data_IF_202291896349
#
_entry.id   IF_202291896349
#
_cell.length_a   1.000
_cell.length_b   1.000
_cell.length_c   1.000
_cell.angle_alpha   90.00
_cell.angle_beta   90.00
_cell.angle_gamma   90.00
#
_symmetry.space_group_name_H-M   'P 1'
#
loop_
_entity.id
_entity.type
_entity.pdbx_description
1 polymer ?
#
# COMPACT_ATOMS: atom_id res chain seq x y z
N UNK A 1 34.10 58.22 -25.54
CA UNK A 1 33.64 56.86 -25.20
C UNK A 1 32.88 56.63 -25.00
N UNK A 2 32.07 55.14 -25.88
CA UNK A 2 31.05 54.61 -25.84
C UNK A 2 31.16 53.58 -24.91
N UNK A 3 30.15 53.56 -24.02
CA UNK A 3 30.15 52.11 -23.15
C UNK A 3 28.82 51.83 -23.86
N UNK A 4 29.59 50.29 -24.53
CA UNK A 4 29.07 49.06 -24.87
C UNK A 4 28.20 48.48 -23.90
N UNK A 5 26.60 48.68 -23.71
CA UNK A 5 26.23 47.91 -22.43
C UNK A 5 25.86 46.32 -22.63
N UNK A 6 26.59 45.54 -22.13
CA UNK A 6 26.22 44.34 -22.43
C UNK A 6 24.97 43.51 -21.62
N UNK A 7 24.06 43.35 -22.48
CA UNK A 7 22.18 42.12 -22.40
C UNK A 7 23.38 41.15 -22.00
N UNK A 8 23.02 40.98 -20.74
CA UNK A 8 22.87 39.57 -20.03
C UNK A 8 21.58 38.74 -20.19
N UNK A 9 21.51 37.78 -20.88
CA UNK A 9 20.61 37.29 -21.41
C UNK A 9 20.31 35.86 -20.20
N UNK A 10 19.51 36.65 -18.71
CA UNK A 10 19.22 35.29 -18.08
C UNK A 10 18.74 33.98 -19.07
N UNK A 11 18.76 32.87 -19.02
CA UNK A 11 18.02 31.89 -18.98
C UNK A 11 17.58 31.44 -18.08
N UNK A 12 16.22 31.51 -17.04
CA UNK A 12 16.03 31.02 -16.58
C UNK A 12 15.38 29.07 -17.21
N UNK A 13 15.78 28.49 -16.10
CA UNK A 13 15.93 27.21 -16.95
C UNK A 13 14.27 26.93 -16.10
N UNK A 14 13.41 26.76 -16.09
CA UNK A 14 12.23 26.15 -16.52
C UNK A 14 12.52 25.00 -15.89
N UNK A 15 12.31 24.47 -14.71
CA UNK A 15 12.54 23.30 -14.33
C UNK A 15 11.72 22.09 -15.06
N UNK A 16 12.07 21.44 -15.56
CA UNK A 16 10.72 20.26 -16.38
C UNK A 16 10.04 19.42 -15.26
N UNK A 17 8.81 19.76 -15.10
CA UNK A 17 8.11 18.82 -13.92
C UNK A 17 8.54 17.80 -14.31
N UNK A 18 8.81 16.97 -13.43
CA UNK A 18 8.48 15.46 -13.50
C UNK A 18 7.58 15.12 -13.88
N UNK A 19 7.76 14.57 -15.18
CA UNK A 19 6.06 13.52 -15.87
C UNK A 19 5.93 12.31 -14.51
N UNK A 20 5.05 12.38 -13.85
CA UNK A 20 4.47 10.65 -12.97
C UNK A 20 3.73 10.40 -14.04
N UNK A 21 4.40 8.70 -13.69
CA UNK A 21 4.16 7.70 -15.05
C UNK A 21 3.49 6.49 -13.79
N UNK A 22 1.94 6.09 -14.39
CA UNK A 22 1.28 5.23 -13.15
C UNK A 22 1.04 3.59 -13.96
N UNK A 23 1.90 2.72 -13.50
CA UNK A 23 1.59 1.39 -13.75
C UNK A 23 0.71 0.17 -12.82
N UNK A 24 -0.67 -0.63 -13.25
CA UNK A 24 -0.92 -1.25 -13.21
C UNK A 24 -0.51 -2.36 -12.49
N UNK A 25 -0.22 -3.34 -11.42
CA UNK A 25 0.62 -4.26 -10.72
C UNK A 25 -0.22 -4.87 -10.23
N UNK A 26 0.13 -5.99 -9.81
CA UNK A 26 -0.22 -7.25 -8.29
C UNK A 26 0.55 -6.92 -7.30
N UNK A 27 -0.28 -6.24 -6.49
CA UNK A 27 0.21 -6.34 -5.40
C UNK A 27 -1.03 -6.75 -3.93
N UNK A 28 -0.22 -7.61 -3.11
CA UNK A 28 -1.67 -8.07 -2.00
C UNK A 28 -1.06 -8.59 -0.71
N UNK A 29 -1.59 -7.62 0.24
CA UNK A 29 -1.65 -7.41 1.67
C UNK A 29 -2.52 -8.63 2.10
N UNK A 30 -2.02 -9.91 2.70
CA UNK A 30 -2.65 -11.11 3.42
C UNK A 30 -2.09 -11.60 4.45
N UNK A 31 -2.51 -12.06 5.22
CA UNK A 31 -1.97 -12.90 6.92
C UNK A 31 -1.35 -14.40 6.18
N UNK A 32 -0.78 -14.70 6.53
CA UNK A 32 0.58 -15.78 5.73
C UNK A 32 -0.29 -16.84 6.48
N UNK A 33 -0.46 -18.30 5.88
CA UNK A 33 -0.91 -19.33 6.45
C UNK A 33 -0.49 -19.80 7.54
N UNK A 34 0.37 -19.97 8.19
CA UNK A 34 1.65 -19.86 9.46
C UNK A 34 1.06 -19.03 10.49
N UNK A 35 0.11 -18.06 10.57
CA UNK A 35 -0.11 -17.07 11.20
C UNK A 35 -1.66 -16.57 11.23
N UNK A 36 -2.43 -17.30 10.35
CA UNK A 36 -4.00 -17.48 10.05
C UNK A 36 -4.84 -18.80 10.70
N UNK A 37 -4.90 -18.29 12.16
CA UNK A 37 -5.41 -19.20 13.04
C UNK A 37 -6.90 -19.52 12.89
N UNK A 38 -7.16 -18.70 12.10
CA UNK A 38 -9.21 -18.75 11.61
C UNK A 38 -9.20 -19.96 10.17
N UNK A 39 -8.75 -19.79 9.21
CA UNK A 39 -8.68 -20.65 7.70
C UNK A 39 -7.70 -21.48 7.78
N UNK A 40 -6.19 -21.04 8.78
CA UNK A 40 -5.28 -21.85 8.43
C UNK A 40 -4.78 -21.98 6.67
N UNK A 41 -5.04 -20.84 6.12
CA UNK A 41 -4.44 -20.50 4.41
C UNK A 41 -4.35 -19.20 4.61
N UNK A 42 -3.65 -18.58 3.34
CA UNK A 42 -3.18 -17.17 3.08
C UNK A 42 -4.90 -16.41 3.12
N UNK A 43 -5.23 -15.40 3.79
CA UNK A 43 -6.37 -14.59 3.77
C UNK A 43 -5.68 -13.55 3.09
N UNK A 44 -6.03 -13.22 2.04
CA UNK A 44 -5.32 -11.64 1.37
C UNK A 44 -6.70 -10.81 1.27
N UNK A 45 -5.95 -9.80 2.05
CA UNK A 45 -6.71 -8.50 2.23
C UNK A 45 -7.69 -7.80 1.07
N UNK A 46 -6.36 -7.96 0.34
CA UNK A 46 -6.76 -7.22 -1.35
C UNK A 46 -8.22 -8.12 -1.90
N UNK A 47 -8.59 -8.65 -1.63
CA UNK A 47 -9.53 -9.70 -2.18
C UNK A 47 -10.87 -9.25 -1.37
N UNK A 48 -12.16 -9.29 -2.08
CA UNK A 48 -13.07 -8.62 -1.59
C UNK A 48 -14.21 -9.81 -1.08
N UNK A 49 -13.88 -10.90 -1.55
CA UNK A 49 -14.77 -12.05 -1.25
C UNK A 49 -14.72 -12.36 0.26
N UNK A 50 -15.65 -13.48 0.97
CA UNK A 50 -15.97 -13.49 2.37
C UNK A 50 -15.03 -14.35 2.74
N UNK A 51 -14.54 -15.27 2.28
CA UNK A 51 -13.55 -16.21 2.42
C UNK A 51 -12.14 -16.02 1.07
N UNK A 52 -11.30 -14.82 1.43
CA UNK A 52 -10.44 -14.23 0.44
C UNK A 52 -9.08 -15.18 0.85
N UNK A 53 -8.71 -16.51 0.01
CA UNK A 53 -7.66 -17.47 -0.23
C UNK A 53 -7.21 -17.52 -1.17
N UNK A 54 -7.81 -16.38 -2.39
CA UNK A 54 -6.89 -16.63 -3.53
C UNK A 54 -6.42 -14.84 -3.93
N UNK A 55 -4.96 -14.93 -3.99
CA UNK A 55 -4.68 -13.54 -4.43
C UNK A 55 -5.02 -12.80 -5.80
N UNK A 56 -5.35 -11.22 -5.60
CA UNK A 56 -5.93 -10.76 -6.64
C UNK A 56 -4.73 -9.73 -7.78
N UNK A 57 -4.66 -9.97 -8.78
CA UNK A 57 -3.89 -9.65 -9.74
C UNK A 57 -4.29 -8.28 -10.49
N UNK A 58 -2.95 -7.58 -11.00
CA UNK A 58 -4.09 -6.18 -11.45
C UNK A 58 -4.45 -5.03 -10.88
N UNK A 59 -4.26 -5.44 -9.50
CA UNK A 59 -5.32 -4.71 -8.30
C UNK A 59 -5.02 -3.11 -7.45
N UNK A 60 -3.71 -2.80 -7.80
CA UNK A 60 -2.78 -1.83 -7.06
C UNK A 60 -1.85 -1.08 -8.36
N UNK A 61 -1.52 -0.25 -7.70
CA UNK A 61 -0.88 1.26 -8.82
C UNK A 61 0.52 1.84 -8.70
N UNK A 62 1.70 1.37 -8.79
CA UNK A 62 2.72 1.52 -8.33
C UNK A 62 2.79 3.18 -9.64
N UNK A 63 3.30 4.69 -9.17
CA UNK A 63 3.76 5.58 -9.72
C UNK A 63 4.67 5.94 -9.76
N UNK A 64 5.93 6.26 -10.56
CA UNK A 64 6.61 6.67 -10.76
C UNK A 64 6.84 7.84 -10.76
N UNK A 65 7.29 8.29 -9.82
CA UNK A 65 7.29 10.03 -9.46
C UNK A 65 8.10 11.08 -10.32
N UNK A 66 9.04 10.25 -11.85
CA UNK A 66 9.51 10.75 -12.19
C UNK A 66 10.86 11.57 -11.66
N UNK A 67 10.69 11.19 -10.09
CA UNK A 67 12.14 12.62 -9.47
C UNK A 67 12.69 11.39 -8.33
N UNK A 68 12.70 10.10 -9.36
CA UNK A 68 13.59 8.42 -8.42
C UNK A 68 12.78 8.00 -7.03
N UNK A 69 11.33 8.30 -6.86
CA UNK A 69 10.98 7.62 -5.85
C UNK A 69 9.52 7.39 -6.62
N UNK A 70 9.25 6.23 -6.03
CA UNK A 70 7.78 5.22 -6.41
C UNK A 70 6.92 5.57 -5.47
N UNK A 71 5.40 5.72 -5.68
CA UNK A 71 4.28 5.44 -4.60
C UNK A 71 3.74 4.48 -5.06
N UNK A 72 3.19 3.45 -4.17
CA UNK A 72 2.16 2.42 -4.07
C UNK A 72 1.13 2.65 -3.51
N UNK A 73 -0.27 2.46 -4.22
CA UNK A 73 -1.38 2.36 -4.08
C UNK A 73 -1.82 1.07 -4.01
N UNK A 74 -2.33 0.25 -2.74
CA UNK A 74 -2.94 -1.16 -2.34
C UNK A 74 -4.87 -0.79 -1.86
N UNK A 75 -5.20 -1.14 -2.98
CA UNK A 75 -6.56 -1.12 -2.09
C UNK A 75 -7.17 -2.58 -0.97
N UNK A 76 -7.83 -2.19 0.35
CA UNK A 76 -7.80 -3.30 0.79
C UNK A 76 -9.11 -3.20 0.64
N UNK A 77 -9.68 -4.40 -0.18
CA UNK A 77 -10.90 -4.25 -0.59
C UNK A 77 -11.53 -5.47 0.55
N UNK A 78 -11.32 -6.65 1.01
CA UNK A 78 -12.02 -7.16 2.33
C UNK A 78 -12.68 -6.95 3.49
N UNK A 79 -13.94 -7.24 3.15
CA UNK A 79 -15.04 -6.33 4.85
C UNK A 79 -15.46 -7.20 5.78
N UNK A 80 -14.76 -8.69 5.04
CA UNK A 80 -15.12 -9.67 6.33
C UNK A 80 -13.97 -9.78 6.87
N UNK A 81 -13.10 -9.77 6.95
CA UNK A 81 -11.48 -9.40 8.02
C UNK A 81 -11.38 -8.22 7.33
N UNK A 82 -11.86 -7.23 8.17
CA UNK A 82 -12.11 -5.31 8.26
C UNK A 82 -10.23 -5.34 8.85
N UNK A 83 -9.17 -4.76 8.19
CA UNK A 83 -8.41 -4.09 8.37
C UNK A 83 -8.55 -3.12 9.28
N UNK A 84 -8.52 -2.81 10.62
CA UNK A 84 -8.20 -2.04 11.26
C UNK A 84 -7.47 -1.14 11.69
N UNK A 85 -6.20 -1.67 12.14
CA UNK A 85 -4.74 -1.26 12.36
C UNK A 85 -3.35 -1.96 11.57
N UNK A 86 -2.49 -1.01 10.75
CA UNK A 86 -1.64 -1.81 10.09
C UNK A 86 -0.73 -1.60 10.93
N UNK A 87 0.22 -2.93 11.08
CA UNK A 87 0.96 -3.18 11.88
C UNK A 87 2.64 -2.22 11.26
N UNK A 88 3.63 -2.25 12.40
CA UNK A 88 4.97 -1.73 11.84
C UNK A 88 5.61 -2.88 10.75
N UNK A 89 6.00 -1.98 9.73
CA UNK A 89 6.88 -2.47 8.57
C UNK A 89 8.15 -3.24 9.26
N UNK A 90 8.69 -4.33 8.45
CA UNK A 90 10.03 -4.66 9.12
C UNK A 90 10.91 -3.57 8.88
N UNK A 91 12.31 -3.44 9.25
CA UNK A 91 12.93 -2.62 9.36
C UNK A 91 13.46 -2.54 8.06
N UNK A 92 14.04 -1.45 7.11
CA UNK A 92 15.16 -1.44 5.56
C UNK A 92 13.68 -2.13 5.14
N UNK A 93 12.72 -2.25 5.08
CA UNK A 93 11.23 -2.88 4.49
C UNK A 93 11.80 -2.57 2.57
N UNK A 94 12.22 -1.06 2.35
CA UNK A 94 12.24 -0.13 1.25
C UNK A 94 10.65 0.68 1.28
N UNK A 95 9.99 0.47 2.32
CA UNK A 95 8.15 1.23 2.33
C UNK A 95 9.03 2.49 3.31
N UNK A 96 8.42 3.85 2.89
CA UNK A 96 7.96 4.83 3.85
C UNK A 96 6.73 5.49 3.75
N UNK A 97 6.56 6.60 4.42
CA UNK A 97 5.26 7.83 4.36
C UNK A 97 3.61 6.77 4.00
N UNK A 98 3.65 6.25 4.91
CA UNK A 98 2.22 5.32 4.83
C UNK A 98 1.61 5.97 5.36
N UNK A 99 0.24 6.06 4.28
CA UNK A 99 -0.59 6.79 4.58
C UNK A 99 -2.63 6.02 4.73
N UNK A 100 -3.08 5.92 5.55
CA UNK A 100 -4.15 5.37 5.59
C UNK A 100 -5.18 5.75 5.05
N UNK A 101 -6.42 5.10 3.85
CA UNK A 101 -7.52 5.84 3.76
C UNK A 101 -8.61 4.39 4.42
N UNK A 102 -9.53 5.23 5.20
CA UNK A 102 -10.39 4.52 5.53
C UNK A 102 -11.58 4.96 5.52
N UNK A 103 -12.64 3.77 5.91
CA UNK A 103 -14.19 4.05 5.69
C UNK A 103 -15.09 4.84 7.16
N UNK A 104 -16.32 4.78 7.27
CA UNK A 104 -16.50 5.68 8.26
C UNK A 104 -17.55 4.42 9.34
N UNK A 105 -17.70 3.19 8.52
CA UNK A 105 -18.17 2.00 9.37
C UNK A 105 -17.78 1.68 10.97
N UNK A 106 -18.78 0.94 11.63
CA UNK A 106 -18.49 0.19 13.29
C UNK A 106 -17.94 -1.12 12.75
N UNK A 107 -16.91 -2.00 13.15
CA UNK A 107 -16.33 -3.32 13.15
C UNK A 107 -15.96 -3.26 14.86
N UNK A 108 -17.02 -4.08 15.31
CA UNK A 108 -16.89 -4.33 16.76
C UNK A 108 -17.07 -3.00 17.86
N UNK A 109 -16.16 -2.45 18.82
CA UNK A 109 -15.89 -1.66 19.07
C UNK A 109 -15.33 -0.29 18.62
N UNK A 110 -14.36 -0.45 17.41
CA UNK A 110 -13.92 0.41 16.81
C UNK A 110 -14.94 1.22 15.77
N UNK A 111 -14.75 2.64 16.22
CA UNK A 111 -15.87 3.65 15.20
C UNK A 111 -14.94 4.12 14.07
N UNK A 112 -13.79 4.12 14.35
CA UNK A 112 -12.86 4.87 13.32
C UNK A 112 -13.02 4.59 11.87
N UNK A 113 -13.88 3.32 11.64
CA UNK A 113 -13.30 2.45 10.09
C UNK A 113 -12.34 1.89 9.97
N UNK A 114 -12.40 0.61 8.99
CA UNK A 114 -11.43 -0.10 8.50
C UNK A 114 -10.62 0.67 7.43
N UNK A 115 -9.24 0.29 7.11
CA UNK A 115 -8.19 0.47 6.28
C UNK A 115 -9.39 0.28 4.84
N UNK A 116 -9.39 0.85 3.91
CA UNK A 116 -9.86 1.04 2.66
C UNK A 116 -8.72 0.79 1.94
N UNK A 117 -7.63 1.80 1.50
CA UNK A 117 -6.68 1.71 1.00
C UNK A 117 -5.34 1.99 1.80
N UNK A 118 -4.36 1.69 1.23
CA UNK A 118 -2.49 2.10 1.75
C UNK A 118 -2.19 2.82 0.32
N UNK A 119 -1.81 3.99 0.67
CA UNK A 119 -0.69 5.15 -0.06
C UNK A 119 0.80 4.69 0.60
N UNK A 120 1.59 4.35 0.13
CA UNK A 120 2.87 4.81 0.41
C UNK A 120 4.35 4.83 -0.20
N UNK A 121 4.84 5.53 0.02
CA UNK A 121 6.65 5.55 -0.93
C UNK A 121 6.95 4.06 -0.80
N UNK A 122 7.74 3.47 -1.59
CA UNK A 122 8.32 2.28 -1.80
C UNK A 122 9.55 2.81 -2.72
N UNK A 123 10.74 2.11 -1.94
CA UNK A 123 11.68 1.87 -3.18
C UNK A 123 12.12 0.26 -4.64
N UNK A 124 12.55 1.15 -5.21
CA UNK A 124 12.13 0.05 -6.59
C UNK A 124 12.40 -1.32 -6.10
N UNK A 125 11.75 -2.13 -7.10
CA UNK A 125 12.47 -3.88 -6.47
C UNK A 125 12.04 -4.45 -5.50
N UNK A 126 11.05 -3.68 -4.13
CA UNK A 126 10.59 -4.00 -2.79
C UNK A 126 9.61 -5.21 -3.67
N UNK A 127 9.98 -6.84 -3.27
CA UNK A 127 9.05 -7.29 -3.86
C UNK A 127 8.46 -8.21 -1.94
N UNK A 128 8.67 -7.75 -1.57
CA UNK A 128 7.77 -8.49 0.14
C UNK A 128 8.53 -7.57 1.17
N UNK A 129 7.50 -7.00 1.68
CA UNK A 129 7.47 -6.71 3.31
C UNK A 129 6.43 -7.21 4.29
N UNK A 130 7.15 -7.33 5.74
CA UNK A 130 6.35 -7.68 6.72
C UNK A 130 5.59 -6.89 7.25
N UNK A 131 4.48 -7.07 7.84
CA UNK A 131 3.93 -5.88 9.19
C UNK A 131 3.93 -6.39 10.39
N UNK A 132 4.37 -6.18 11.45
CA UNK A 132 4.20 -6.76 12.98
C UNK A 132 3.00 -6.13 13.59
N UNK A 133 1.89 -6.88 13.99
CA UNK A 133 0.98 -6.22 15.21
C UNK A 133 0.01 -5.70 14.73
N UNK A 134 -0.21 -6.28 13.50
CA UNK A 134 -1.59 -5.93 12.92
C UNK A 134 -2.71 -6.06 13.14
N UNK A 135 -4.05 -5.29 13.20
CA UNK A 135 -5.51 -5.67 13.79
C UNK A 135 -6.31 -5.92 12.63
N UNK A 136 -7.18 -6.69 12.88
CA UNK A 136 -7.79 -7.24 11.98
C UNK A 136 -9.30 -6.92 12.94
N UNK A 137 -10.90 -6.53 12.59
CA UNK A 137 -11.75 -7.04 12.99
C UNK A 137 -12.77 -8.45 12.28
N UNK A 138 -12.82 -9.41 12.85
CA UNK A 138 -12.97 -10.26 12.02
C UNK A 138 -14.75 -10.31 12.04
N UNK A 139 -15.52 -10.42 11.11
CA UNK A 139 -17.02 -10.58 10.75
C UNK A 139 -17.02 -11.87 10.46
N UNK A 140 -16.45 -12.86 10.31
CA UNK A 140 -16.57 -14.32 9.90
C UNK A 140 -16.95 -14.77 11.65
N UNK A 141 -18.41 -15.36 10.82
CA UNK A 141 -18.92 -16.23 12.10
C UNK A 141 -18.83 -17.24 13.08
N UNK A 142 -17.63 -17.80 12.91
CA UNK A 142 -17.19 -19.25 13.41
C UNK A 142 -15.89 -18.58 14.19
N UNK A 143 -15.16 -17.05 13.98
CA UNK A 143 -14.52 -16.56 14.35
C UNK A 143 -14.24 -15.27 14.74
N UNK A 144 -15.64 -14.41 15.21
CA UNK A 144 -16.11 -12.84 15.27
C UNK A 144 -15.03 -12.36 16.03
N UNK A 145 -15.12 -10.77 16.20
CA UNK A 145 -14.14 -9.79 17.01
C UNK A 145 -12.62 -10.08 16.79
N UNK A 146 -12.08 -8.87 17.20
CA UNK A 146 -10.58 -8.73 17.18
C UNK A 146 -10.08 -9.63 17.18
N UNK A 147 -8.45 -9.76 16.08
CA UNK A 147 -7.65 -10.41 15.59
C UNK A 147 -6.35 -10.12 15.42
N UNK A 148 -5.55 -10.24 15.66
CA UNK A 148 -3.92 -9.56 16.20
C UNK A 148 -3.01 -10.49 14.59
N UNK A 149 -2.73 -10.11 13.52
CA UNK A 149 -1.63 -10.95 13.18
C UNK A 149 -0.70 -10.11 12.21
N UNK A 150 0.30 -10.88 11.95
CA UNK A 150 1.49 -10.51 11.64
C UNK A 150 0.88 -10.52 10.06
N UNK A 151 0.63 -9.53 8.86
CA UNK A 151 1.05 -9.36 7.46
C UNK A 151 1.73 -9.40 6.75
N UNK A 152 1.79 -10.03 5.26
CA UNK A 152 2.87 -9.60 4.64
C UNK A 152 2.18 -9.00 3.06
N UNK A 153 2.70 -8.45 2.90
CA UNK A 153 2.61 -7.28 1.43
C UNK A 153 3.35 -7.94 0.15
N UNK A 154 3.10 -8.73 -0.85
CA UNK A 154 3.82 -8.76 -2.16
C UNK A 154 3.68 -7.75 -3.12
N UNK A 155 4.36 -7.80 -3.80
CA UNK A 155 4.86 -6.40 -4.67
C UNK A 155 5.67 -7.27 -5.76
N UNK A 156 4.53 -7.31 -7.46
CA UNK A 156 4.93 -7.56 -8.62
C UNK A 156 5.60 -6.25 -9.43
N UNK A 157 6.62 -5.92 -9.66
CA UNK A 157 7.48 -5.29 -9.86
C UNK A 157 7.91 -5.33 -11.65
N UNK A 158 7.15 -6.75 -12.71
CA UNK A 158 7.19 -7.10 -13.86
C UNK A 158 6.82 -5.89 -14.86
N UNK A 159 5.83 -5.12 -14.71
CA UNK A 159 5.60 -4.23 -15.55
C UNK A 159 5.95 -2.76 -15.10
N UNK A 160 6.93 -2.60 -14.18
CA UNK A 160 6.94 -1.28 -14.35
C UNK A 160 8.52 -1.09 -14.86
N UNK A 161 8.99 -0.39 -15.60
CA UNK A 161 10.31 -0.55 -16.40
C UNK A 161 11.56 0.06 -15.53
#
# INVERSE_FOLDING_TARGET
MSLAMAMVLIYSAVGASAESTSYTVTSNLYVPAANNEILGVNAYLTNSFVLPTSPVSNNATITDNGDGTYTLSVPIANNTFALIDLGTPQANSGISNIVETRNTSTYGSNTNGRITNLTMTIEEGTASVSFTGSHEYSGYFLSPGDKYFNLKLDVDWTNVP
#
